data_IF_100932229089
#
_entry.id   IF_100932229089
#
_cell.length_a   1.000
_cell.length_b   1.000
_cell.length_c   1.000
_cell.angle_alpha   90.00
_cell.angle_beta   90.00
_cell.angle_gamma   90.00
#
_symmetry.space_group_name_H-M   'P 1'
#
loop_
_entity.id
_entity.type
_entity.pdbx_description
1 polymer ?
#
# COMPACT_ATOMS: atom_id res chain seq x y z
N UNK A 1 -7.73 4.58 20.78
CA UNK A 1 -7.43 4.68 19.03
C UNK A 1 -8.01 3.44 18.28
N UNK A 2 -8.47 3.22 17.14
CA UNK A 2 -8.79 1.89 16.69
C UNK A 2 -7.87 2.26 15.55
N UNK A 3 -7.42 0.99 14.68
CA UNK A 3 -6.84 0.93 13.45
C UNK A 3 -7.72 -0.08 12.03
N UNK A 4 -7.95 0.60 11.22
CA UNK A 4 -8.33 -0.12 10.56
C UNK A 4 -7.04 -0.66 9.67
N UNK A 5 -7.50 -1.85 8.89
CA UNK A 5 -6.36 -2.55 8.30
C UNK A 5 -6.61 -2.98 6.69
N UNK A 6 -6.15 -2.98 5.96
CA UNK A 6 -6.60 -3.75 4.10
C UNK A 6 -4.97 -4.39 4.21
N UNK A 7 -5.64 -5.44 2.98
CA UNK A 7 -4.41 -5.60 2.10
C UNK A 7 -4.81 -5.71 0.80
N UNK A 8 -4.24 -5.66 -0.26
CA UNK A 8 -4.38 -5.01 -1.72
C UNK A 8 -3.28 -5.81 -2.45
N UNK A 9 -3.82 -6.30 -3.85
CA UNK A 9 -2.66 -7.15 -4.64
C UNK A 9 -2.40 -6.30 -5.51
N UNK A 10 -1.12 -5.59 -6.07
CA UNK A 10 -1.20 -4.93 -7.47
C UNK A 10 0.07 -5.96 -8.09
N UNK A 11 -0.08 -5.48 -9.80
CA UNK A 11 0.90 -6.36 -10.38
C UNK A 11 1.39 -4.93 -11.00
N UNK A 12 2.59 -4.80 -11.60
CA UNK A 12 3.64 -4.37 -12.54
C UNK A 12 3.50 -2.91 -11.49
N UNK A 13 4.10 -2.70 -10.39
CA UNK A 13 4.64 -1.59 -9.58
C UNK A 13 6.28 -2.41 -9.29
N UNK A 14 6.73 -1.54 -9.39
CA UNK A 14 8.83 -1.20 -9.26
C UNK A 14 8.82 -1.95 -7.93
N UNK A 15 9.55 -2.70 -7.69
CA UNK A 15 10.23 -2.92 -6.43
C UNK A 15 10.82 -2.48 -6.08
N UNK A 16 10.47 -1.64 -4.91
CA UNK A 16 11.58 -0.89 -4.10
C UNK A 16 10.85 -1.10 -2.49
N UNK A 17 11.65 -0.41 -1.64
CA UNK A 17 11.35 -0.50 -0.10
C UNK A 17 9.80 0.06 -0.09
N UNK A 18 9.10 -0.49 0.95
CA UNK A 18 8.63 0.53 1.44
C UNK A 18 8.35 2.08 1.49
N UNK A 19 9.59 2.37 2.20
CA UNK A 19 9.79 3.49 2.91
C UNK A 19 9.55 4.73 1.28
N UNK A 20 10.71 4.15 0.39
CA UNK A 20 10.38 4.82 -1.20
C UNK A 20 8.68 4.56 -1.69
N UNK A 21 8.10 3.57 -1.40
CA UNK A 21 6.55 3.58 -2.09
C UNK A 21 6.04 4.10 -1.38
N UNK A 22 5.53 4.15 -0.32
CA UNK A 22 5.25 4.94 0.79
C UNK A 22 4.04 6.31 0.96
N UNK A 23 4.89 7.03 0.12
CA UNK A 23 4.28 8.09 -0.73
C UNK A 23 3.79 8.51 -2.08
N UNK A 24 4.49 7.49 -2.62
CA UNK A 24 3.81 6.85 -4.30
C UNK A 24 2.31 6.36 -3.88
N UNK A 25 2.01 5.49 -3.12
CA UNK A 25 0.91 4.32 -2.75
C UNK A 25 -0.02 5.61 -1.87
N UNK A 26 0.58 6.19 -1.12
CA UNK A 26 -0.70 7.54 -0.26
C UNK A 26 -1.16 8.20 -1.34
N UNK A 27 -0.22 8.64 -2.31
CA UNK A 27 -0.55 9.65 -3.24
C UNK A 27 -1.92 8.90 -4.29
N UNK A 28 -1.27 7.85 -4.92
CA UNK A 28 -2.17 6.67 -5.74
C UNK A 28 -3.57 6.22 -5.20
N UNK A 29 -3.68 5.91 -3.75
CA UNK A 29 -4.75 5.89 -2.97
C UNK A 29 -5.49 6.89 -2.72
N UNK A 30 -5.41 8.20 -2.76
CA UNK A 30 -5.46 9.89 -2.45
C UNK A 30 -6.63 9.87 -3.47
N UNK A 31 -5.85 9.32 -4.50
CA UNK A 31 -6.36 9.48 -6.41
C UNK A 31 -7.60 9.02 -7.00
N UNK A 32 -8.08 8.14 -5.53
CA UNK A 32 -8.84 6.75 -5.96
C UNK A 32 -10.20 7.07 -4.72
N UNK A 33 -9.89 7.78 -3.65
CA UNK A 33 -10.30 8.81 -2.80
C UNK A 33 -10.63 7.82 -1.43
N UNK A 34 -9.22 6.97 -1.64
CA UNK A 34 -8.66 6.35 -0.44
C UNK A 34 -7.76 6.94 0.34
N UNK A 35 -8.36 7.99 0.74
CA UNK A 35 -8.00 8.91 1.72
C UNK A 35 -7.51 8.52 3.35
N UNK A 36 -6.37 8.53 3.58
CA UNK A 36 -5.67 8.46 4.86
C UNK A 36 -5.56 7.16 5.43
N UNK A 37 -4.98 6.18 4.28
CA UNK A 37 -4.19 5.03 3.89
C UNK A 37 -2.68 4.84 3.75
N UNK A 38 -2.23 4.56 5.02
CA UNK A 38 -0.64 4.54 4.57
C UNK A 38 -0.13 2.95 4.25
N UNK A 39 1.06 2.88 3.78
CA UNK A 39 1.48 1.64 3.30
C UNK A 39 2.39 1.35 4.82
N UNK A 40 2.37 -0.03 4.81
CA UNK A 40 2.65 -0.19 6.53
C UNK A 40 4.18 -1.18 5.63
N UNK A 41 3.51 -2.36 4.63
CA UNK A 41 4.95 -3.24 4.37
C UNK A 41 4.33 -3.96 2.43
N UNK A 42 5.43 -4.29 2.20
CA UNK A 42 5.26 -4.78 0.78
C UNK A 42 6.13 -6.33 0.82
N UNK A 43 4.97 -7.07 0.31
CA UNK A 43 5.47 -8.71 0.00
C UNK A 43 5.39 -8.51 -0.90
N UNK A 44 6.62 -9.36 -2.40
CA UNK A 44 6.28 -10.35 -3.21
C UNK A 44 5.35 -11.63 -3.31
N UNK A 45 5.20 -11.09 -4.67
CA UNK A 45 3.80 -12.46 -4.54
C UNK A 45 4.14 -13.13 -6.11
N UNK A 46 3.71 -14.25 -6.44
CA UNK A 46 4.67 -14.90 -7.61
C UNK A 46 4.31 -13.98 -8.61
N UNK A 47 5.26 -13.98 -9.78
CA UNK A 47 5.85 -13.27 -10.51
C UNK A 47 5.70 -12.10 -10.33
N UNK A 48 5.17 -10.89 -11.13
CA UNK A 48 5.01 -9.57 -10.93
C UNK A 48 4.18 -8.87 -10.07
N UNK A 49 4.02 -9.78 -9.36
CA UNK A 49 2.64 -9.72 -8.30
C UNK A 49 3.20 -9.00 -6.55
N UNK A 50 2.75 -7.64 -6.10
CA UNK A 50 3.17 -7.30 -4.54
C UNK A 50 2.13 -7.26 -3.88
N UNK A 51 2.01 -7.92 -2.45
CA UNK A 51 1.21 -7.51 -1.61
C UNK A 51 1.48 -5.79 -1.03
N UNK A 52 0.24 -5.51 -0.51
CA UNK A 52 0.79 -4.16 -0.03
C UNK A 52 -0.08 -4.39 1.53
N UNK A 53 0.35 -4.36 1.95
CA UNK A 53 -0.22 -4.05 4.09
C UNK A 53 -0.40 -2.54 4.10
N UNK A 54 -1.59 -1.99 4.32
CA UNK A 54 -2.25 -0.27 4.42
C UNK A 54 -2.92 -0.66 6.02
N UNK A 55 -2.60 0.65 6.33
CA UNK A 55 -3.45 1.37 7.68
C UNK A 55 -3.89 2.04 7.32
N UNK A 56 -4.92 2.85 8.11
CA UNK A 56 -5.68 4.02 8.88
C UNK A 56 -6.04 3.99 10.22
N UNK A 57 -6.28 5.30 10.70
CA UNK A 57 -7.04 5.64 12.19
C UNK A 57 -8.32 5.26 11.31
N UNK A 58 -8.96 4.72 12.40
CA UNK A 58 -10.71 4.42 12.17
C UNK A 58 -11.28 5.78 13.22
#
# INVERSE_FOLDING_TARGET
MKWEYQVRHFSDWPSASPEKMAAVVAKWLNQQGQEGWELVSIQPAEGKHQIFYLKRPA
#
